data_IF_033837212307
#
_entry.id   IF_033837212307
#
_cell.length_a   1.000
_cell.length_b   1.000
_cell.length_c   1.000
_cell.angle_alpha   90.00
_cell.angle_beta   90.00
_cell.angle_gamma   90.00
#
_symmetry.space_group_name_H-M   'P 1'
#
loop_
_entity.id
_entity.type
_entity.pdbx_description
1 polymer ?
#
# COMPACT_ATOMS: atom_id res chain seq x y z
N UNK A 1 -9.16 -2.27 -7.53
CA UNK A 1 -9.11 -3.26 -7.89
C UNK A 1 -10.72 -4.00 -8.64
N UNK A 2 -10.43 -4.99 -9.25
CA UNK A 2 -11.43 -5.91 -9.66
C UNK A 2 -11.37 -7.47 -8.92
N UNK A 3 -12.45 -8.70 -9.11
CA UNK A 3 -12.53 -9.70 -8.86
C UNK A 3 -11.49 -10.51 -9.06
N UNK A 4 -11.13 -10.33 -10.75
CA UNK A 4 -10.23 -10.89 -10.50
C UNK A 4 -9.15 -10.36 -10.39
N UNK A 5 -8.40 -9.70 -10.03
CA UNK A 5 -7.54 -9.44 -9.12
C UNK A 5 -7.79 -10.03 -7.39
N UNK A 6 -8.47 -9.58 -6.82
CA UNK A 6 -8.76 -10.08 -6.02
C UNK A 6 -8.19 -11.62 -5.91
N UNK A 7 -8.65 -12.59 -6.88
CA UNK A 7 -8.55 -13.89 -7.28
C UNK A 7 -6.86 -13.90 -7.45
N UNK A 8 -6.03 -13.35 -7.76
CA UNK A 8 -4.62 -13.15 -8.26
C UNK A 8 -3.80 -13.04 -6.68
N UNK A 9 -4.47 -12.02 -6.39
CA UNK A 9 -3.89 -11.78 -4.73
C UNK A 9 -4.15 -13.26 -3.99
N UNK A 10 -5.19 -13.69 -3.93
CA UNK A 10 -5.62 -14.90 -2.97
C UNK A 10 -4.70 -15.65 -3.28
N UNK A 11 -4.38 -16.09 -4.47
CA UNK A 11 -3.11 -17.50 -5.31
C UNK A 11 -1.71 -16.77 -4.64
N UNK A 12 -1.64 -15.15 -4.86
CA UNK A 12 -0.54 -15.26 -4.33
C UNK A 12 0.07 -15.02 -2.87
N UNK A 13 -1.09 -15.11 -2.16
CA UNK A 13 -1.18 -14.75 -0.32
C UNK A 13 -0.86 -16.18 0.15
N UNK A 14 -1.37 -17.44 -0.86
CA UNK A 14 -1.56 -19.03 -0.92
C UNK A 14 -0.17 -19.13 -0.89
N UNK A 15 0.34 -18.82 -1.71
CA UNK A 15 1.95 -18.86 -2.94
C UNK A 15 2.99 -18.53 -2.21
N UNK A 16 2.94 -17.42 -1.52
CA UNK A 16 4.48 -16.54 -1.43
C UNK A 16 3.98 -15.82 -0.18
N UNK A 17 2.71 -15.61 0.34
CA UNK A 17 2.92 -14.46 1.40
C UNK A 17 2.63 -15.36 3.05
N UNK A 18 3.11 -14.33 4.05
CA UNK A 18 2.89 -14.66 5.64
C UNK A 18 1.36 -14.75 5.60
N UNK A 19 0.16 -15.22 6.09
CA UNK A 19 -1.14 -14.73 6.76
C UNK A 19 -1.33 -13.51 7.60
N UNK A 20 -0.61 -13.66 8.30
CA UNK A 20 -0.04 -12.04 8.87
C UNK A 20 -0.14 -10.69 8.32
N UNK A 21 0.95 -11.06 7.05
CA UNK A 21 1.04 -10.45 6.41
C UNK A 21 0.00 -9.32 5.59
N UNK A 22 -0.81 -10.65 5.29
CA UNK A 22 -2.16 -10.15 3.95
C UNK A 22 -3.26 -10.25 4.59
N UNK A 23 -3.53 -10.33 5.99
CA UNK A 23 -5.09 -10.50 6.40
C UNK A 23 -5.18 -10.33 8.03
N UNK A 24 -6.04 -9.58 8.77
CA UNK A 24 -5.98 -9.69 10.24
C UNK A 24 -5.48 -10.77 11.03
N UNK A 25 -4.96 -10.81 11.68
CA UNK A 25 -4.80 -12.40 12.47
C UNK A 25 -6.01 -13.35 12.94
N UNK A 26 -6.08 -14.61 12.62
CA UNK A 26 -6.96 -15.58 12.83
C UNK A 26 -7.26 -15.86 11.32
N UNK A 27 -6.98 -15.14 10.44
CA UNK A 27 -7.16 -16.01 8.99
C UNK A 27 -6.37 -17.20 8.76
N UNK A 28 -7.02 -18.24 7.80
CA UNK A 28 -6.44 -18.95 7.49
C UNK A 28 -6.28 -19.71 6.05
N UNK A 29 -5.44 -20.26 5.27
CA UNK A 29 -5.54 -20.84 3.99
C UNK A 29 -6.96 -21.35 2.99
N UNK A 30 -7.25 -22.24 4.37
CA UNK A 30 -8.75 -22.51 4.08
C UNK A 30 -9.66 -22.33 4.26
N UNK A 31 -9.75 -20.68 4.61
CA UNK A 31 -10.94 -19.38 3.98
C UNK A 31 -10.62 -19.07 3.09
N UNK A 32 -10.71 -18.99 1.71
CA UNK A 32 -10.42 -18.27 1.22
C UNK A 32 -11.97 -16.90 0.78
N UNK A 33 -12.77 -17.55 1.45
CA UNK A 33 -13.62 -16.55 1.42
C UNK A 33 -13.80 -15.25 2.01
N UNK A 34 -13.23 -15.54 3.24
CA UNK A 34 -12.89 -14.27 3.91
C UNK A 34 -12.19 -13.51 3.30
N UNK A 35 -11.19 -13.89 3.14
CA UNK A 35 -10.33 -13.32 2.18
C UNK A 35 -10.74 -12.53 1.24
N UNK A 36 -11.57 -12.83 0.39
CA UNK A 36 -12.05 -12.64 -0.72
C UNK A 36 -13.65 -11.04 -0.32
N UNK A 37 -14.11 -11.45 0.87
CA UNK A 37 -14.41 -10.40 1.84
C UNK A 37 -13.99 -9.31 2.28
N UNK A 38 -12.91 -9.31 2.89
CA UNK A 38 -12.18 -8.39 3.43
C UNK A 38 -11.56 -7.53 1.96
N UNK A 39 -11.29 -8.06 1.14
CA UNK A 39 -10.35 -7.72 -0.30
C UNK A 39 -11.64 -6.59 -1.05
N UNK A 40 -13.00 -7.57 -1.47
CA UNK A 40 -13.89 -6.84 -1.65
C UNK A 40 -14.12 -5.49 -1.11
N UNK A 41 -13.91 -5.23 0.11
CA UNK A 41 -14.11 -4.26 0.83
C UNK A 41 -13.37 -2.88 0.46
N UNK A 42 -12.07 -3.52 -0.15
CA UNK A 42 -11.00 -2.34 -0.51
C UNK A 42 -10.97 -2.29 -1.57
N UNK A 43 -11.86 -2.62 -2.94
CA UNK A 43 -11.75 -2.75 -4.09
C UNK A 43 -11.72 -1.21 -4.87
N UNK A 44 -12.33 -0.13 -4.27
CA UNK A 44 -11.89 0.68 -4.63
C UNK A 44 -11.00 2.30 -3.87
N UNK A 45 -10.11 1.68 -3.07
CA UNK A 45 -8.59 2.10 -2.46
C UNK A 45 -7.53 1.19 -2.83
N UNK A 46 -8.20 0.02 -2.90
CA UNK A 46 -6.41 -1.34 -3.18
C UNK A 46 -6.52 -1.58 -4.65
N UNK A 47 -4.92 -1.61 -4.97
CA UNK A 47 -4.15 -1.80 -6.17
C UNK A 47 -3.23 -2.68 -6.43
N UNK A 48 -3.06 -3.56 -7.58
CA UNK A 48 -2.24 -4.99 -7.65
C UNK A 48 -0.92 -3.81 -7.97
N UNK A 49 0.07 -4.45 -7.08
CA UNK A 49 1.72 -4.26 -7.53
C UNK A 49 1.73 -5.36 -8.20
N UNK A 50 2.24 -4.73 -9.64
CA UNK A 50 2.91 -5.75 -11.00
C UNK A 50 4.17 -5.29 -11.04
N UNK A 51 4.57 -6.39 -11.37
CA UNK A 51 6.19 -6.18 -11.83
C UNK A 51 6.51 -6.97 -12.68
N UNK A 52 6.65 -6.45 -14.30
CA UNK A 52 6.23 -7.09 -15.60
C UNK A 52 4.80 -7.38 -15.76
N UNK A 53 4.58 -8.49 -15.73
CA UNK A 53 3.48 -9.30 -16.28
C UNK A 53 2.47 -9.72 -15.02
N UNK A 54 3.33 -9.68 -13.73
CA UNK A 54 2.94 -10.51 -12.52
C UNK A 54 2.48 -9.60 -11.16
N UNK A 55 1.11 -9.85 -10.99
CA UNK A 55 0.74 -9.62 -9.39
C UNK A 55 2.02 -10.07 -8.60
N UNK A 56 2.59 -9.27 -8.20
CA UNK A 56 3.43 -9.91 -6.78
C UNK A 56 3.38 -8.73 -5.45
N UNK A 57 1.91 -8.11 -5.17
CA UNK A 57 1.42 -7.80 -3.98
C UNK A 57 0.27 -6.81 -3.60
N UNK A 58 -0.20 -5.80 -3.09
CA UNK A 58 -1.42 -5.28 -3.01
C UNK A 58 -0.49 -3.79 -2.53
N UNK A 59 -1.03 -2.49 -2.89
CA UNK A 59 -1.28 -1.75 -1.79
C UNK A 59 -2.88 -0.77 -1.71
N UNK A 60 -3.13 0.24 -0.99
CA UNK A 60 -4.06 0.55 -0.38
C UNK A 60 -3.73 2.09 -0.04
N UNK A 61 -4.39 3.02 -0.65
CA UNK A 61 -4.86 4.10 -0.19
C UNK A 61 -6.19 4.37 -0.10
N UNK A 62 -6.94 5.17 1.40
CA UNK A 62 -7.85 5.40 1.82
C UNK A 62 -8.37 7.15 1.69
N UNK A 63 -9.71 6.87 1.32
CA UNK A 63 -10.29 8.46 1.08
C UNK A 63 -9.55 9.64 2.52
N UNK A 64 -9.13 8.93 4.02
CA UNK A 64 -8.68 9.89 4.67
C UNK A 64 -7.08 9.70 4.60
N UNK A 65 -6.19 9.21 3.62
CA UNK A 65 -4.62 8.87 3.70
C UNK A 65 -4.08 7.84 4.17
N UNK A 66 -4.71 6.71 4.99
CA UNK A 66 -4.19 5.56 5.33
C UNK A 66 -3.82 4.47 4.43
N UNK A 67 -2.88 4.14 4.38
CA UNK A 67 -1.81 3.08 3.53
C UNK A 67 -1.90 2.24 4.01
N UNK A 68 -1.99 0.50 3.32
CA UNK A 68 -1.59 -0.52 3.62
C UNK A 68 -0.49 -1.41 2.52
N UNK A 69 0.30 -2.26 2.89
CA UNK A 69 1.13 -2.89 1.67
C UNK A 69 1.28 -4.23 2.00
N UNK A 70 1.44 -5.16 1.08
CA UNK A 70 2.25 -6.53 0.93
C UNK A 70 3.09 -6.41 0.03
N UNK A 71 4.05 -7.55 0.05
CA UNK A 71 4.52 -7.98 -1.47
C UNK A 71 5.49 -9.27 -0.56
N UNK A 72 4.73 -10.04 -2.16
CA UNK A 72 4.95 -11.23 -1.94
C UNK A 72 6.54 -11.85 -1.75
N UNK A 73 7.07 -12.71 -0.96
CA UNK A 73 8.49 -12.69 -0.14
C UNK A 73 9.30 -12.58 -1.36
N UNK A 74 9.37 -13.43 -2.74
CA UNK A 74 9.86 -13.66 -4.01
C UNK A 74 10.29 -12.02 -4.39
N UNK A 75 9.41 -11.03 -4.21
CA UNK A 75 9.57 -10.22 -4.39
C UNK A 75 10.17 -8.89 -3.87
N UNK A 76 10.46 -9.37 -2.85
CA UNK A 76 11.09 -8.01 -1.56
C UNK A 76 12.08 -7.92 -2.30
N UNK A 77 13.07 -6.89 -1.60
CA UNK A 77 14.23 -6.41 -1.78
C UNK A 77 14.51 -5.53 -2.87
N UNK A 78 13.39 -6.04 -4.21
CA UNK A 78 14.31 -5.40 -5.78
C UNK A 78 13.67 -3.57 -5.68
N UNK A 79 13.05 -3.35 -4.56
CA UNK A 79 12.51 -1.95 -4.62
C UNK A 79 10.94 -1.89 -5.13
N UNK A 80 10.23 -2.86 -5.49
CA UNK A 80 8.74 -2.72 -6.13
C UNK A 80 8.38 -2.23 -4.86
N UNK A 81 8.16 -2.63 -3.20
CA UNK A 81 7.07 -2.07 -2.81
C UNK A 81 7.78 -0.40 -2.64
N UNK A 82 8.70 -0.12 -2.56
CA UNK A 82 8.70 1.36 -2.36
C UNK A 82 8.48 2.25 -3.55
N UNK A 83 8.11 1.46 -5.17
CA UNK A 83 7.66 2.02 -6.26
C UNK A 83 6.36 2.06 -5.97
N UNK A 84 5.65 0.86 -5.48
CA UNK A 84 4.09 1.23 -5.70
C UNK A 84 3.94 1.97 -4.26
N UNK A 85 4.36 2.40 -3.09
CA UNK A 85 4.14 3.39 -2.31
C UNK A 85 4.22 4.72 -2.63
N UNK A 86 5.48 5.00 -3.36
CA UNK A 86 5.39 5.77 -4.28
C UNK A 86 4.87 6.51 -5.43
N UNK A 87 4.41 5.71 -5.86
CA UNK A 87 3.17 5.49 -6.83
C UNK A 87 1.76 6.34 -6.21
N UNK A 88 1.58 5.40 -4.87
CA UNK A 88 0.79 5.61 -4.25
C UNK A 88 0.74 7.60 -3.36
N UNK A 89 1.81 8.37 -3.04
CA UNK A 89 2.14 8.86 -2.59
C UNK A 89 2.07 10.41 -4.22
N UNK A 90 2.03 9.85 -4.81
CA UNK A 90 1.85 10.76 -6.04
C UNK A 90 0.30 10.94 -6.29
N UNK A 91 -0.12 9.97 -6.45
CA UNK A 91 -1.76 9.69 -6.46
C UNK A 91 -2.97 10.14 -5.72
N UNK A 92 -1.98 10.72 -4.51
CA UNK A 92 -2.74 11.09 -2.70
C UNK A 92 -3.90 12.54 -3.01
N UNK A 93 -2.86 13.46 -3.89
CA UNK A 93 -3.38 14.76 -4.21
C UNK A 93 -5.03 15.00 -5.17
N UNK A 94 -4.85 13.67 -5.51
CA UNK A 94 -6.26 13.29 -6.62
C UNK A 94 -7.42 13.04 -6.41
N UNK A 95 -7.21 12.23 -4.82
CA UNK A 95 -8.31 12.12 -3.99
C UNK A 95 -8.04 13.13 -2.74
N UNK A 96 -8.24 13.69 -2.99
CA UNK A 96 -8.12 15.46 -1.87
C UNK A 96 -7.09 14.82 -0.90
N UNK A 97 -6.30 13.85 -0.87
CA UNK A 97 -5.15 13.16 0.52
C UNK A 97 -4.14 14.26 0.67
N UNK A 98 -4.03 15.05 1.72
CA UNK A 98 -2.71 15.81 1.62
C UNK A 98 -1.76 15.05 2.52
N UNK A 99 -1.74 14.28 3.39
CA UNK A 99 -0.97 13.00 4.35
C UNK A 99 -1.42 11.71 4.15
N UNK A 100 -0.02 10.99 4.00
CA UNK A 100 -0.55 9.99 3.61
C UNK A 100 0.20 8.98 4.78
N UNK A 101 -0.49 8.01 5.29
CA UNK A 101 0.00 7.55 6.97
C UNK A 101 -0.11 6.04 7.22
N UNK A 102 0.34 5.41 7.68
CA UNK A 102 0.49 4.06 7.90
C UNK A 102 1.02 3.78 9.25
N UNK A 103 0.16 2.87 10.16
CA UNK A 103 0.43 2.19 11.35
C UNK A 103 1.16 0.69 11.37
N UNK A 104 2.17 0.67 11.95
CA UNK A 104 2.48 -0.55 12.14
C UNK A 104 3.47 -0.85 13.43
N UNK A 105 4.28 -2.14 13.54
CA UNK A 105 4.85 -2.16 15.04
C UNK A 105 6.45 -2.09 14.84
N UNK A 106 7.36 -2.06 15.76
CA UNK A 106 8.62 -1.53 16.12
C UNK A 106 9.37 -2.53 15.33
N UNK A 107 8.66 -4.05 15.78
CA UNK A 107 9.50 -5.29 15.08
C UNK A 107 9.09 -5.33 13.89
N UNK A 108 8.47 -4.53 12.76
CA UNK A 108 8.72 -4.93 11.85
C UNK A 108 9.29 -3.87 10.82
N UNK A 109 10.36 -4.53 11.07
CA UNK A 109 12.03 -3.61 10.70
C UNK A 109 11.56 -3.40 9.17
N UNK A 110 10.65 -4.34 8.20
CA UNK A 110 11.26 -4.14 6.85
C UNK A 110 10.10 -2.43 6.33
N UNK A 111 8.81 -2.67 6.99
CA UNK A 111 7.93 -1.74 6.79
C UNK A 111 8.96 -0.60 7.14
N UNK A 112 8.93 -0.45 8.38
CA UNK A 112 9.93 0.77 9.12
C UNK A 112 11.24 1.27 8.11
N UNK A 113 11.89 0.46 7.38
CA UNK A 113 12.86 1.01 6.31
C UNK A 113 12.18 1.21 5.23
N UNK A 114 10.77 0.55 4.44
CA UNK A 114 10.50 0.97 3.70
C UNK A 114 9.83 2.75 3.92
N UNK A 115 9.12 2.73 4.55
CA UNK A 115 8.41 4.07 5.07
C UNK A 115 9.66 5.07 5.58
N UNK A 116 10.85 5.02 6.03
CA UNK A 116 11.39 5.83 6.23
C UNK A 116 12.27 6.28 4.64
N UNK A 117 12.33 5.50 3.88
CA UNK A 117 12.96 5.73 1.99
C UNK A 117 11.59 6.60 1.54
N UNK A 118 10.48 6.29 1.91
CA UNK A 118 9.31 6.60 1.32
C UNK A 118 9.34 8.08 1.73
N UNK A 119 10.68 8.80 2.66
CA UNK A 119 10.19 10.05 3.80
C UNK A 119 9.43 10.40 4.79
N UNK A 120 8.93 9.29 5.11
CA UNK A 120 7.93 9.32 6.54
C UNK A 120 8.57 9.86 7.74
N UNK A 121 8.11 10.71 8.19
CA UNK A 121 8.08 10.73 10.10
C UNK A 121 7.22 10.11 10.62
N UNK A 122 8.33 9.09 11.48
CA UNK A 122 7.93 8.23 11.97
C UNK A 122 7.98 8.67 13.62
N UNK A 123 6.69 8.71 14.39
CA UNK A 123 6.42 8.86 15.61
C UNK A 123 5.92 7.43 16.50
N UNK A 124 7.15 7.05 17.46
CA UNK A 124 6.75 5.98 18.40
C UNK A 124 6.43 6.12 19.38
N UNK A 125 5.63 5.42 19.95
CA UNK A 125 4.70 5.13 21.38
C UNK A 125 4.85 3.66 21.42
N UNK A 126 5.63 3.48 22.43
CA UNK A 126 6.06 1.80 22.92
C UNK A 126 6.40 0.94 21.63
N UNK A 127 5.27 -0.15 21.55
CA UNK A 127 5.64 -1.18 20.11
C UNK A 127 5.35 -0.18 19.13
N UNK A 128 4.09 0.29 19.28
CA UNK A 128 3.37 0.93 17.69
C UNK A 128 3.99 2.20 17.31
N UNK A 129 4.17 2.33 15.71
CA UNK A 129 4.57 3.11 14.86
C UNK A 129 3.84 3.92 14.08
N UNK A 130 3.59 5.39 13.92
CA UNK A 130 2.68 5.69 13.39
C UNK A 130 3.77 6.62 12.41
N UNK A 131 3.13 6.53 10.86
CA UNK A 131 4.40 7.00 10.35
C UNK A 131 3.12 7.95 8.97
N UNK A 132 3.75 8.98 8.72
CA UNK A 132 3.09 10.07 8.15
C UNK A 132 4.47 10.81 7.24
N UNK A 133 3.84 10.74 6.10
CA UNK A 133 4.40 11.26 4.85
C UNK A 133 3.62 12.28 3.81
N UNK A 134 3.79 14.00 4.29
CA UNK A 134 3.22 15.06 3.43
C UNK A 134 3.42 14.36 2.34
N UNK A 135 2.14 14.51 1.30
CA UNK A 135 1.89 14.68 0.13
C UNK A 135 2.41 16.01 -0.60
N UNK A 136 3.22 15.96 -1.72
CA UNK A 136 3.48 17.19 -2.46
C UNK A 136 2.38 17.76 -3.05
N UNK A 137 1.74 18.86 -2.67
CA UNK A 137 0.81 19.88 -3.35
C UNK A 137 0.69 19.49 -5.00
N UNK A 138 0.13 19.52 -5.10
CA UNK A 138 0.36 19.45 -7.03
C UNK A 138 0.60 21.13 -7.12
N UNK A 139 1.51 21.22 -8.09
CA UNK A 139 1.32 22.51 -8.35
C UNK A 139 0.05 22.64 -9.14
N UNK A 140 -0.88 24.12 -8.69
CA UNK A 140 -1.69 24.52 -9.56
C UNK A 140 -1.22 24.77 -10.74
N UNK A 141 -2.00 24.27 -12.26
CA UNK A 141 -1.62 24.34 -13.59
C UNK A 141 -1.30 25.94 -13.82
N UNK A 142 0.13 26.21 -13.71
CA UNK A 142 0.05 27.55 -13.91
C UNK A 142 -0.82 28.22 -15.26
N UNK A 143 -1.62 29.00 -15.22
CA UNK A 143 -2.60 29.19 -16.02
C UNK A 143 -1.53 29.81 -16.96
N UNK A 144 -1.43 28.93 -18.05
CA UNK A 144 -0.86 29.79 -19.42
C UNK A 144 -1.21 31.00 -20.11
N UNK A 145 -0.77 31.78 -19.17
CA UNK A 145 -0.42 33.18 -20.13
C UNK A 145 0.59 33.12 -20.81
N UNK A 146 0.49 32.46 -22.14
CA UNK A 146 1.68 32.85 -23.21
C UNK A 146 0.87 33.85 -24.00
N UNK A 147 1.37 35.28 -23.66
CA UNK A 147 1.25 36.60 -24.57
C UNK A 147 2.33 36.92 -25.29
N UNK A 148 2.35 36.23 -26.18
CA UNK A 148 3.28 36.60 -27.84
C UNK A 148 3.17 36.71 -28.94
#
# INVERSE_FOLDING_TARGET
MDDAGVERLLGLAVADADPTDVMPPGWTLDRPDDFREFYRGFQDDAYEIVDGERTVGMIRLTAKGETGIWVARCARGHGVGLAALRRVIEEAPRRGVTTVFADTTTDNTAAMALLRKAGAVLDVDGTHVHARIPVPVEPCPSDGVDVG
#
